data_IF_149852387293
#
_entry.id   IF_149852387293
#
_cell.length_a   1.000
_cell.length_b   1.000
_cell.length_c   1.000
_cell.angle_alpha   90.00
_cell.angle_beta   90.00
_cell.angle_gamma   90.00
#
_symmetry.space_group_name_H-M   'P 1'
#
loop_
_entity.id
_entity.type
_entity.pdbx_description
1 polymer ?
#
# COMPACT_ATOMS: atom_id res chain seq x y z
N UNK A 1 16.65 20.03 -18.86
CA UNK A 1 15.24 20.66 -18.25
C UNK A 1 14.22 19.66 -17.63
N UNK A 2 14.07 18.67 -18.22
CA UNK A 2 13.08 17.23 -17.43
C UNK A 2 14.30 17.09 -16.25
N UNK A 3 15.44 16.83 -15.51
CA UNK A 3 16.10 16.55 -15.25
C UNK A 3 15.62 17.49 -13.44
N UNK A 4 15.75 18.78 -13.78
CA UNK A 4 15.56 19.73 -12.55
C UNK A 4 14.19 19.46 -12.25
N UNK A 5 13.31 19.64 -13.43
CA UNK A 5 12.05 19.87 -13.03
C UNK A 5 11.28 18.29 -11.81
N UNK A 6 12.09 16.85 -12.13
CA UNK A 6 11.61 15.95 -11.60
C UNK A 6 12.22 15.99 -10.18
N UNK A 7 13.53 16.10 -10.17
CA UNK A 7 14.60 16.27 -8.99
C UNK A 7 13.57 17.14 -8.22
N UNK A 8 13.47 18.21 -8.87
CA UNK A 8 13.05 19.14 -7.78
C UNK A 8 11.09 19.02 -7.59
N UNK A 9 10.22 17.89 -8.43
CA UNK A 9 9.06 17.62 -7.97
C UNK A 9 8.92 16.39 -6.59
N UNK A 10 10.18 15.09 -7.33
CA UNK A 10 10.89 14.81 -6.12
C UNK A 10 10.88 15.03 -4.53
N UNK A 11 11.63 16.33 -4.41
CA UNK A 11 12.32 17.34 -3.58
C UNK A 11 10.54 18.11 -2.66
N UNK A 12 10.02 18.35 -3.50
CA UNK A 12 8.73 19.03 -3.02
C UNK A 12 7.37 18.07 -2.65
N UNK A 13 7.58 17.14 -3.11
CA UNK A 13 7.01 15.40 -2.06
C UNK A 13 7.75 15.10 -1.01
N UNK A 14 9.32 14.82 -0.76
CA UNK A 14 9.51 14.80 -0.23
C UNK A 14 9.53 15.89 1.02
N UNK A 15 9.75 17.63 1.06
CA UNK A 15 9.02 18.27 1.94
C UNK A 15 7.92 18.08 2.74
N UNK A 16 7.13 17.94 1.69
CA UNK A 16 5.50 17.71 2.19
C UNK A 16 5.20 16.77 3.40
N UNK A 17 5.80 15.56 2.74
CA UNK A 17 5.96 14.62 4.06
C UNK A 17 6.82 14.72 5.56
N UNK A 18 7.87 15.46 5.14
CA UNK A 18 8.80 16.29 6.13
C UNK A 18 7.93 17.26 7.33
N UNK A 19 6.74 18.68 6.44
CA UNK A 19 6.48 19.17 7.21
C UNK A 19 5.08 19.01 8.32
N UNK A 20 4.20 17.95 7.60
CA UNK A 20 2.92 16.54 8.20
C UNK A 20 3.75 16.18 9.55
N UNK A 21 5.13 15.73 9.51
CA UNK A 21 5.58 15.03 10.79
C UNK A 21 6.31 15.17 12.24
N UNK A 22 6.29 16.84 11.93
CA UNK A 22 6.95 16.85 13.18
C UNK A 22 6.43 16.84 14.61
N UNK A 23 5.57 17.10 15.26
CA UNK A 23 4.82 16.23 16.35
C UNK A 23 3.15 15.48 16.50
N UNK A 24 3.23 14.91 15.21
CA UNK A 24 2.35 13.88 15.60
C UNK A 24 1.89 12.70 15.03
N UNK A 25 3.24 12.14 14.53
CA UNK A 25 2.87 11.00 13.56
C UNK A 25 3.72 9.70 14.51
N UNK A 26 2.87 8.90 15.40
CA UNK A 26 4.01 8.02 15.75
C UNK A 26 3.99 6.91 15.40
N UNK A 27 4.69 5.50 15.66
CA UNK A 27 4.89 4.06 15.01
C UNK A 27 4.56 3.20 16.16
N UNK A 28 3.64 1.98 15.61
CA UNK A 28 3.04 1.29 16.31
C UNK A 28 3.95 0.24 16.72
N UNK A 29 3.85 -0.16 18.32
CA UNK A 29 4.61 -1.22 18.72
C UNK A 29 3.88 -2.58 19.08
N UNK A 30 3.40 -3.33 18.11
CA UNK A 30 2.80 -4.72 18.02
C UNK A 30 3.52 -6.02 17.51
N UNK A 31 2.76 -7.36 17.62
CA UNK A 31 3.09 -8.30 17.32
C UNK A 31 3.18 -8.64 15.97
N UNK A 32 3.61 -9.37 15.26
CA UNK A 32 3.47 -10.43 14.19
C UNK A 32 2.78 -11.11 14.25
N UNK A 33 1.61 -11.71 15.25
CA UNK A 33 0.67 -12.34 14.99
C UNK A 33 -0.33 -12.30 15.86
N UNK A 34 -1.63 -12.28 15.39
CA UNK A 34 -3.37 -12.27 15.62
C UNK A 34 -3.88 -11.92 14.43
N UNK A 35 -5.13 -11.57 14.46
CA UNK A 35 -6.38 -11.88 13.91
C UNK A 35 -5.59 -10.79 12.55
N UNK A 36 -5.76 -9.45 13.73
CA UNK A 36 -5.56 -8.04 12.69
C UNK A 36 -4.82 -8.14 11.42
N UNK A 37 -3.33 -9.19 11.59
CA UNK A 37 -2.20 -9.50 11.04
C UNK A 37 -3.00 -10.50 9.90
N UNK A 38 -4.00 -10.69 10.22
CA UNK A 38 -4.64 -12.01 8.71
C UNK A 38 -5.67 -10.58 8.41
N UNK A 39 -6.32 -9.98 8.69
CA UNK A 39 -7.17 -8.93 8.16
C UNK A 39 -6.53 -7.86 7.20
N UNK A 40 -5.23 -7.87 7.54
CA UNK A 40 -4.52 -6.75 6.41
C UNK A 40 -4.51 -7.75 5.52
N UNK A 41 -3.89 -9.05 5.74
CA UNK A 41 -3.24 -9.83 4.30
C UNK A 41 -4.51 -10.04 3.45
N UNK A 42 -5.68 -10.72 4.22
CA UNK A 42 -7.06 -10.96 3.54
C UNK A 42 -7.31 -10.09 2.78
N UNK A 43 -7.31 -8.49 3.16
CA UNK A 43 -8.01 -7.15 2.87
C UNK A 43 -6.72 -6.82 1.59
N UNK A 44 -5.64 -6.91 1.71
CA UNK A 44 -4.75 -6.76 0.66
C UNK A 44 -4.75 -7.58 -0.56
N UNK A 45 -5.21 -9.05 -0.44
CA UNK A 45 -5.18 -9.58 -1.16
C UNK A 45 -6.77 -9.96 -2.31
N UNK A 46 -7.82 -8.98 -1.37
CA UNK A 46 -8.89 -9.54 -1.85
C UNK A 46 -8.88 -8.04 -3.17
N UNK A 47 -7.94 -6.85 -2.83
CA UNK A 47 -8.14 -5.79 -3.09
C UNK A 47 -6.88 -5.61 -4.43
N UNK A 48 -6.27 -6.31 -4.33
CA UNK A 48 -5.20 -6.76 -5.15
C UNK A 48 -5.78 -7.71 -6.27
N UNK A 49 -6.68 -8.71 -6.30
CA UNK A 49 -7.43 -9.34 -7.03
C UNK A 49 -8.23 -8.62 -7.48
N UNK A 50 -9.21 -7.80 -6.95
CA UNK A 50 -10.39 -6.86 -7.47
C UNK A 50 -9.35 -5.58 -8.38
N UNK A 51 -8.17 -4.74 -8.18
CA UNK A 51 -7.70 -4.16 -8.70
C UNK A 51 -7.25 -5.45 -10.45
N UNK A 52 -6.62 -6.17 -10.00
CA UNK A 52 -6.33 -6.74 -11.28
C UNK A 52 -7.52 -7.10 -12.05
N UNK A 53 -8.77 -7.45 -11.67
CA UNK A 53 -9.72 -7.44 -12.43
C UNK A 53 -10.53 -6.59 -13.09
N UNK A 54 -9.96 -5.39 -12.73
CA UNK A 54 -10.92 -3.99 -12.90
C UNK A 54 -9.79 -3.85 -13.85
N UNK A 55 -8.70 -3.77 -14.31
CA UNK A 55 -7.60 -3.38 -15.27
C UNK A 55 -7.63 -4.50 -16.64
N UNK A 56 -7.84 -5.78 -16.06
CA UNK A 56 -8.35 -6.74 -16.86
C UNK A 56 -9.69 -6.28 -18.14
N UNK A 57 -10.81 -5.93 -17.06
CA UNK A 57 -11.69 -5.74 -17.94
C UNK A 57 -11.70 -4.76 -18.87
N UNK A 58 -10.60 -3.33 -18.21
CA UNK A 58 -10.27 -2.13 -18.85
C UNK A 58 -9.48 -2.68 -20.46
N UNK A 59 -9.31 -3.41 -20.98
CA UNK A 59 -8.61 -4.50 -21.38
C UNK A 59 -7.14 -4.01 -21.87
N UNK A 60 -5.85 -4.00 -20.39
CA UNK A 60 -5.40 -3.94 -20.29
C UNK A 60 -4.15 -4.67 -20.26
N UNK A 61 -2.80 -4.49 -21.15
CA UNK A 61 -1.68 -5.45 -21.09
C UNK A 61 -1.55 -6.59 -19.34
N UNK A 62 -1.34 -7.74 -19.49
CA UNK A 62 -0.73 -8.03 -18.25
C UNK A 62 -0.88 -7.88 -17.61
N UNK A 63 0.95 -7.27 -17.43
CA UNK A 63 2.03 -6.84 -16.68
C UNK A 63 1.25 -5.19 -15.95
N UNK A 64 0.35 -4.21 -17.25
CA UNK A 64 -0.05 -2.90 -16.34
C UNK A 64 -1.03 -3.83 -15.40
N UNK A 65 -2.16 -4.87 -15.65
CA UNK A 65 -3.36 -5.07 -14.51
C UNK A 65 -2.20 -5.83 -13.38
N UNK A 66 -1.26 -6.49 -13.78
CA UNK A 66 -0.67 -6.69 -12.67
C UNK A 66 0.03 -5.86 -11.56
N UNK A 67 0.56 -4.81 -12.09
CA UNK A 67 1.46 -4.04 -11.57
C UNK A 67 -0.13 -2.74 -10.89
N UNK A 68 -0.78 -2.83 -11.64
CA UNK A 68 -2.18 -1.54 -11.01
C UNK A 68 -2.49 -2.45 -10.00
N UNK A 69 -3.04 -3.89 -9.77
CA UNK A 69 -3.84 -4.56 -8.71
C UNK A 69 -2.53 -4.45 -7.21
N UNK A 70 -2.00 -4.87 -7.53
CA UNK A 70 -0.64 -4.37 -6.75
C UNK A 70 -0.22 -3.30 -5.86
N UNK A 71 0.31 -2.42 -6.95
CA UNK A 71 0.22 -0.96 -5.98
C UNK A 71 -0.58 -0.21 -5.58
N UNK A 72 -2.22 -0.85 -5.77
CA UNK A 72 -3.70 -0.16 -5.70
C UNK A 72 -3.49 -0.64 -5.08
N UNK A 73 -3.44 -2.09 -3.38
CA UNK A 73 -3.82 -2.46 -2.04
C UNK A 73 -2.79 -1.94 -2.01
N UNK A 74 -1.26 -1.85 -2.32
CA UNK A 74 -0.09 -1.46 -1.60
C UNK A 74 -0.52 -0.09 -0.94
N UNK A 75 -1.56 0.57 -1.66
CA UNK A 75 -1.18 2.15 -1.71
C UNK A 75 -2.74 2.43 -0.90
N UNK A 76 -3.52 1.17 -0.39
CA UNK A 76 -4.61 1.34 0.71
C UNK A 76 -3.72 0.92 1.71
N UNK A 77 -3.25 -0.32 1.50
CA UNK A 77 -2.54 -0.69 2.99
C UNK A 77 -1.66 0.37 4.03
N UNK A 78 -1.08 1.29 2.79
CA UNK A 78 0.32 2.57 3.32
C UNK A 78 -0.71 3.96 3.52
N UNK A 79 -1.83 3.89 3.08
CA UNK A 79 -3.08 4.95 3.22
C UNK A 79 -3.68 4.44 4.61
N UNK A 80 -3.59 3.44 4.92
CA UNK A 80 -4.45 2.98 6.41
C UNK A 80 -3.23 3.33 8.06
N UNK A 81 -1.99 2.61 7.32
CA UNK A 81 -1.26 3.21 8.18
C UNK A 81 -0.56 4.91 8.50
N UNK A 82 -0.74 5.45 7.48
CA UNK A 82 -0.59 7.04 7.45
C UNK A 82 -1.66 7.57 8.16
N UNK A 83 -3.13 6.73 8.34
CA UNK A 83 -4.06 7.39 8.79
C UNK A 83 -3.73 7.02 10.58
N UNK A 84 -3.58 5.87 10.82
CA UNK A 84 -3.36 5.07 12.17
C UNK A 84 -2.28 6.23 12.35
N UNK A 85 -0.73 6.43 11.99
CA UNK A 85 0.29 7.65 12.37
C UNK A 85 0.07 8.61 13.26
N UNK A 86 -1.52 9.25 13.09
CA UNK A 86 -1.96 10.73 13.91
C UNK A 86 -1.74 10.04 15.29
N UNK A 87 -2.42 11.50 15.75
CA UNK A 87 -2.02 11.40 17.25
C UNK A 87 -2.68 10.63 17.93
N UNK A 88 -3.85 10.36 17.46
CA UNK A 88 -5.00 9.71 18.01
C UNK A 88 -5.23 8.71 17.54
N UNK A 89 -4.40 7.99 16.94
CA UNK A 89 -4.42 6.71 16.32
C UNK A 89 -3.52 5.87 17.18
N UNK A 90 -3.43 4.75 16.34
CA UNK A 90 -2.52 3.32 16.80
C UNK A 90 -1.34 3.01 16.42
N UNK A 91 -0.45 4.26 15.74
CA UNK A 91 0.62 4.27 15.02
C UNK A 91 1.10 3.36 13.93
N UNK A 92 1.73 4.03 12.81
CA UNK A 92 2.03 3.13 11.92
C UNK A 92 2.75 1.79 12.05
N UNK A 93 2.03 0.85 12.08
CA UNK A 93 2.86 -0.71 11.91
C UNK A 93 3.37 -0.98 10.88
N UNK A 94 4.65 -1.48 10.83
CA UNK A 94 5.31 -2.47 9.76
C UNK A 94 4.96 -3.32 10.00
N UNK A 95 4.43 -3.75 11.22
CA UNK A 95 4.10 -5.50 10.59
C UNK A 95 3.06 -5.38 9.72
N UNK A 96 1.70 -4.90 10.42
CA UNK A 96 0.57 -4.60 9.86
C UNK A 96 0.97 -4.25 7.70
N UNK A 97 1.23 -3.42 7.76
CA UNK A 97 2.11 -3.25 6.14
C UNK A 97 3.11 -4.08 5.49
N UNK A 98 3.67 -4.91 6.39
CA UNK A 98 4.29 -6.18 5.54
C UNK A 98 3.15 -7.54 5.50
N UNK A 99 2.10 -7.54 6.18
CA UNK A 99 1.22 -8.08 5.68
C UNK A 99 0.17 -7.63 4.50
N UNK A 100 -0.14 -6.31 4.13
CA UNK A 100 -0.44 -5.99 3.49
C UNK A 100 0.55 -5.87 1.91
N UNK A 101 1.94 -6.17 1.93
CA UNK A 101 2.63 -6.37 0.77
C UNK A 101 2.44 -7.81 0.32
N UNK A 102 2.98 -8.93 1.32
CA UNK A 102 2.34 -10.05 1.31
C UNK A 102 1.05 -10.76 0.74
N UNK A 103 -0.37 -9.90 1.00
CA UNK A 103 -1.40 -9.86 0.65
C UNK A 103 -1.88 -9.60 -0.76
N UNK A 104 -1.13 -8.45 -0.77
CA UNK A 104 -0.92 -8.10 -2.52
C UNK A 104 -0.41 -9.24 -3.52
N UNK A 105 0.99 -9.57 -2.98
CA UNK A 105 1.38 -10.27 -3.79
C UNK A 105 0.40 -11.85 -3.75
N UNK A 106 0.00 -11.96 -2.55
CA UNK A 106 -0.74 -13.40 -2.68
C UNK A 106 -1.96 -13.57 -3.53
N UNK A 107 -2.68 -12.01 -3.75
CA UNK A 107 -4.19 -12.10 -4.25
C UNK A 107 -3.50 -11.86 -5.93
N UNK A 108 -2.69 -11.30 -5.61
CA UNK A 108 -1.91 -11.09 -7.66
C UNK A 108 -1.83 -12.80 -8.43
N UNK A 109 -1.25 -13.29 -6.95
CA UNK A 109 -0.76 -14.75 -7.83
C UNK A 109 -1.91 -15.72 -7.69
N UNK A 110 -3.02 -15.41 -6.39
CA UNK A 110 -3.84 -16.50 -7.02
C UNK A 110 -4.77 -16.12 -7.79
N UNK A 111 -5.07 -14.42 -8.25
CA UNK A 111 -5.85 -14.15 -9.63
C UNK A 111 -5.30 -14.52 -10.57
N UNK A 112 -3.82 -14.43 -10.92
CA UNK A 112 -3.52 -15.09 -12.44
C UNK A 112 -3.20 -16.46 -12.10
N UNK A 113 -3.75 -17.45 -10.98
CA UNK A 113 -3.52 -18.84 -11.46
C UNK A 113 -5.25 -19.15 -11.64
N UNK A 114 -5.90 -18.22 -11.65
CA UNK A 114 -7.98 -18.30 -11.96
C UNK A 114 -7.96 -18.14 -13.63
N UNK A 115 -7.06 -17.06 -13.92
CA UNK A 115 -7.67 -16.72 -14.95
C UNK A 115 -6.64 -18.02 -15.85
#
# INVERSE_FOLDING_TARGET
MNLLKTLLSYLLIGLIFTITGCSGAHWANDNWQGKDKAQHFTFSAAMAMAGNAYADRQNWQHRDAAQFGVLFSITLGAAKELYDSRPNGTGWSWHDFAYDVAGAVAGYSLYQSLK
#
